data_IF_161727921533
#
_entry.id   IF_161727921533
#
_cell.length_a   1.000
_cell.length_b   1.000
_cell.length_c   1.000
_cell.angle_alpha   90.00
_cell.angle_beta   90.00
_cell.angle_gamma   90.00
#
_symmetry.space_group_name_H-M   'P 1'
#
loop_
_entity.id
_entity.type
_entity.pdbx_description
1 polymer ?
#
# COMPACT_ATOMS: atom_id res chain seq x y z
N UNK A 1 -14.04 -16.72 -7.62
CA UNK A 1 -13.83 -15.46 -8.50
C UNK A 1 -13.00 -14.59 -7.67
N UNK A 2 -12.93 -14.48 -6.41
CA UNK A 2 -12.17 -14.12 -5.43
C UNK A 2 -10.86 -13.76 -5.32
N UNK A 3 -10.56 -14.93 -5.16
CA UNK A 3 -8.89 -15.19 -5.75
C UNK A 3 -7.87 -14.41 -6.82
N UNK A 4 -8.37 -14.72 -7.86
CA UNK A 4 -7.62 -13.47 -8.85
C UNK A 4 -7.72 -12.17 -8.05
N UNK A 5 -9.04 -11.41 -7.86
CA UNK A 5 -9.07 -9.95 -7.80
C UNK A 5 -7.77 -9.74 -6.68
N UNK A 6 -7.74 -10.54 -5.59
CA UNK A 6 -7.10 -10.12 -4.75
C UNK A 6 -5.62 -10.70 -4.71
N UNK A 7 -5.03 -11.41 -5.59
CA UNK A 7 -4.18 -11.27 -6.63
C UNK A 7 -3.24 -9.83 -7.07
N UNK A 8 -4.82 -9.41 -8.05
CA UNK A 8 -4.25 -8.07 -9.10
C UNK A 8 -4.08 -6.80 -7.85
N UNK A 9 -4.89 -7.08 -6.83
CA UNK A 9 -5.01 -5.58 -6.11
C UNK A 9 -3.84 -5.84 -5.10
N UNK A 10 -3.12 -6.57 -4.78
CA UNK A 10 -1.50 -6.75 -3.81
C UNK A 10 -0.58 -6.35 -5.20
N UNK A 11 -0.74 -6.84 -6.59
CA UNK A 11 0.36 -6.42 -7.53
C UNK A 11 0.26 -4.84 -7.67
N UNK A 12 -1.33 -4.23 -7.82
CA UNK A 12 -1.33 -2.75 -7.85
C UNK A 12 -0.88 -1.95 -6.76
N UNK A 13 -0.93 -2.62 -5.23
CA UNK A 13 -0.72 -1.88 -4.07
C UNK A 13 0.70 -1.90 -3.86
N UNK A 14 1.84 -3.05 -4.48
CA UNK A 14 3.26 -2.52 -5.12
C UNK A 14 3.28 -1.93 -5.61
N UNK A 15 2.63 -1.78 -6.94
CA UNK A 15 3.02 -0.83 -8.02
C UNK A 15 2.89 0.84 -7.73
N UNK A 16 1.75 0.91 -7.35
CA UNK A 16 1.50 2.19 -6.21
C UNK A 16 2.68 2.67 -5.82
N UNK A 17 3.37 1.68 -4.74
CA UNK A 17 4.45 2.03 -4.07
C UNK A 17 5.82 2.25 -4.27
N UNK A 18 5.88 1.34 -5.67
CA UNK A 18 7.07 1.78 -6.93
C UNK A 18 7.08 3.01 -7.21
N UNK A 19 5.60 3.51 -7.73
CA UNK A 19 5.28 4.68 -8.06
C UNK A 19 5.78 5.87 -6.96
N UNK A 20 5.71 5.88 -5.95
CA UNK A 20 6.31 6.37 -4.42
C UNK A 20 4.63 7.26 -4.58
N UNK A 21 3.28 6.90 -5.21
CA UNK A 21 2.32 7.49 -4.33
C UNK A 21 1.91 6.45 -2.97
N UNK A 22 1.97 5.35 -2.36
CA UNK A 22 2.07 4.71 -1.23
C UNK A 22 3.46 4.33 -0.34
N UNK A 23 3.86 4.08 0.49
CA UNK A 23 5.04 3.97 1.42
C UNK A 23 4.92 2.60 2.00
N UNK A 24 6.19 1.58 1.30
CA UNK A 24 6.34 0.52 2.25
C UNK A 24 5.83 0.49 3.25
N UNK A 25 5.07 -0.43 3.93
CA UNK A 25 4.96 -0.54 5.54
C UNK A 25 5.54 -1.78 6.20
N UNK A 26 6.29 -1.86 6.90
CA UNK A 26 6.68 -2.80 7.82
C UNK A 26 6.09 -3.15 8.52
N UNK A 27 5.37 -2.27 8.85
CA UNK A 27 4.39 -3.20 10.41
C UNK A 27 3.26 -3.90 9.68
N UNK A 28 2.81 -3.63 8.41
CA UNK A 28 1.07 -4.46 7.84
C UNK A 28 1.61 -5.13 6.63
N UNK A 29 2.76 -5.11 6.32
CA UNK A 29 3.34 -5.60 4.51
C UNK A 29 2.51 -5.41 3.83
N UNK A 30 1.92 -4.21 3.36
CA UNK A 30 0.73 -3.61 2.64
C UNK A 30 1.52 -1.96 2.64
N UNK A 31 1.45 -1.85 1.32
CA UNK A 31 1.96 -0.40 1.27
C UNK A 31 0.73 0.64 1.56
N UNK A 32 1.19 1.73 2.34
CA UNK A 32 -0.18 2.91 2.98
C UNK A 32 0.20 3.41 2.07
N UNK A 33 -0.79 4.84 2.48
CA UNK A 33 -0.35 5.85 2.04
C UNK A 33 -0.08 6.61 3.41
N UNK A 34 0.59 7.70 3.15
CA UNK A 34 0.90 8.53 3.99
C UNK A 34 -0.25 9.37 4.60
N UNK A 35 -0.08 9.24 6.32
CA UNK A 35 -0.79 9.58 7.24
C UNK A 35 -0.12 11.12 7.12
N UNK A 36 -0.52 12.32 6.70
CA UNK A 36 -0.09 13.54 6.87
C UNK A 36 -0.42 14.54 8.06
N UNK A 37 -1.72 13.52 9.03
CA UNK A 37 -2.75 13.71 9.80
C UNK A 37 -1.36 13.73 11.12
N UNK A 38 -0.83 12.59 11.46
CA UNK A 38 -0.07 11.70 12.56
C UNK A 38 1.13 12.48 12.46
N UNK A 39 1.70 13.84 11.80
CA UNK A 39 3.21 13.96 11.39
C UNK A 39 3.19 15.16 12.53
N UNK A 40 2.45 15.33 13.21
CA UNK A 40 1.93 16.54 14.35
C UNK A 40 1.72 16.10 15.84
N UNK A 41 2.62 15.24 16.75
CA UNK A 41 2.28 15.30 17.85
C UNK A 41 3.66 14.82 18.88
#
# INVERSE_FOLDING_TARGET
MRNLDITDTREKLFGYAKAGLLTASSATGLPQVENLENKGK
#
